data_IF_251237725319
#
_entry.id   IF_251237725319
#
_cell.length_a   1.000
_cell.length_b   1.000
_cell.length_c   1.000
_cell.angle_alpha   90.00
_cell.angle_beta   90.00
_cell.angle_gamma   90.00
#
_symmetry.space_group_name_H-M   'P 1'
#
loop_
_entity.id
_entity.type
_entity.pdbx_description
1 polymer ?
#
# COMPACT_ATOMS: atom_id res chain seq x y z
N UNK A 1 4.10 8.55 -2.39
CA UNK A 1 4.76 7.42 -2.11
C UNK A 1 6.06 7.11 -2.74
N UNK A 2 7.43 7.20 -2.45
CA UNK A 2 8.54 7.24 -2.56
C UNK A 2 8.96 8.35 -4.38
N UNK A 3 8.21 9.52 -4.14
CA UNK A 3 8.04 10.01 -5.35
C UNK A 3 9.56 10.46 -5.95
N UNK A 4 10.31 11.14 -4.80
CA UNK A 4 11.85 11.38 -5.24
C UNK A 4 12.83 10.23 -6.08
N UNK A 5 12.71 9.25 -5.21
CA UNK A 5 13.78 8.42 -5.78
C UNK A 5 12.78 7.92 -7.04
N UNK A 6 11.59 7.68 -7.22
CA UNK A 6 11.19 7.13 -8.31
C UNK A 6 10.97 8.06 -9.38
N UNK A 7 11.09 9.28 -9.24
CA UNK A 7 11.48 10.10 -10.27
C UNK A 7 12.87 10.52 -11.12
N UNK A 8 13.99 10.48 -9.85
CA UNK A 8 15.05 10.43 -10.51
C UNK A 8 15.36 8.98 -11.46
N UNK A 9 15.17 7.56 -10.45
CA UNK A 9 15.32 6.37 -11.07
C UNK A 9 14.57 6.51 -12.70
N UNK A 10 13.47 6.96 -13.23
CA UNK A 10 12.65 7.46 -14.07
C UNK A 10 13.56 7.94 -14.79
N UNK A 11 14.31 9.13 -14.40
CA UNK A 11 15.32 9.96 -15.65
C UNK A 11 16.09 9.05 -15.82
N UNK A 12 16.83 8.51 -14.83
CA UNK A 12 18.03 7.37 -15.70
C UNK A 12 17.52 6.47 -16.52
N UNK A 13 16.50 5.95 -15.86
CA UNK A 13 16.11 4.88 -17.32
C UNK A 13 15.14 5.57 -18.96
N UNK A 14 14.51 6.97 -18.72
CA UNK A 14 14.70 7.40 -19.60
C UNK A 14 15.97 7.50 -20.83
N UNK A 15 16.85 7.94 -20.04
CA UNK A 15 18.04 8.48 -20.66
C UNK A 15 18.74 6.48 -21.34
N UNK A 16 18.73 5.93 -20.31
CA UNK A 16 18.82 4.19 -20.59
C UNK A 16 18.00 3.82 -22.21
N UNK A 17 16.61 3.78 -21.46
CA UNK A 17 15.76 3.48 -22.75
C UNK A 17 16.08 3.93 -24.47
N UNK A 18 16.92 4.70 -24.15
CA UNK A 18 17.18 6.16 -25.20
C UNK A 18 18.32 5.63 -26.44
N UNK A 19 18.94 4.71 -25.53
CA UNK A 19 20.46 4.42 -26.10
C UNK A 19 20.34 3.25 -27.28
N UNK A 20 21.05 3.24 -28.15
CA UNK A 20 20.72 2.35 -29.37
C UNK A 20 22.22 1.02 -28.82
N UNK A 21 23.05 1.81 -28.29
CA UNK A 21 23.87 0.67 -28.02
C UNK A 21 24.78 0.93 -26.81
N UNK A 22 25.08 0.20 -25.88
CA UNK A 22 25.75 0.04 -24.69
C UNK A 22 27.33 -0.13 -24.59
N UNK A 23 28.04 1.24 -24.11
CA UNK A 23 29.04 1.02 -24.22
C UNK A 23 29.83 0.81 -22.38
N UNK A 24 30.62 0.18 -21.76
CA UNK A 24 30.98 0.00 -20.63
C UNK A 24 30.99 1.34 -20.23
N UNK A 25 31.15 2.74 -20.73
CA UNK A 25 31.16 4.17 -20.34
C UNK A 25 30.03 4.33 -19.87
N UNK A 26 28.33 4.32 -20.89
CA UNK A 26 27.12 4.32 -21.13
C UNK A 26 26.86 3.38 -19.53
N UNK A 27 27.04 2.36 -19.03
CA UNK A 27 26.85 1.92 -18.17
C UNK A 27 27.17 2.35 -16.72
N UNK A 28 28.57 2.50 -16.79
CA UNK A 28 29.27 3.54 -15.54
C UNK A 28 28.50 4.55 -15.24
N UNK A 29 28.71 5.84 -15.94
CA UNK A 29 27.56 6.85 -16.40
C UNK A 29 26.34 6.90 -15.62
N UNK A 30 25.62 5.69 -16.23
CA UNK A 30 24.38 5.83 -15.50
C UNK A 30 23.57 5.40 -14.35
N UNK A 31 25.23 3.85 -13.55
CA UNK A 31 25.00 3.98 -12.63
C UNK A 31 25.72 4.46 -11.29
N UNK A 32 26.10 5.36 -12.05
CA UNK A 32 26.66 6.75 -11.24
C UNK A 32 25.87 7.45 -11.10
N UNK A 33 24.31 8.00 -11.86
CA UNK A 33 23.45 8.36 -11.73
C UNK A 33 22.42 7.55 -10.39
N UNK A 34 22.31 6.31 -11.00
CA UNK A 34 21.80 5.64 -10.01
C UNK A 34 21.69 5.32 -8.58
N UNK A 35 23.29 5.57 -8.55
CA UNK A 35 23.96 5.70 -7.24
C UNK A 35 23.61 7.06 -6.46
N UNK A 36 23.53 8.28 -7.06
CA UNK A 36 23.43 9.28 -6.40
C UNK A 36 21.55 9.57 -5.96
N UNK A 37 21.11 8.72 -6.68
CA UNK A 37 19.37 8.73 -6.93
C UNK A 37 19.06 7.94 -5.04
N UNK A 38 19.65 6.75 -5.27
CA UNK A 38 19.55 5.95 -4.21
C UNK A 38 20.62 6.83 -2.72
N UNK A 39 21.39 7.25 -2.41
CA UNK A 39 22.10 8.42 -1.92
C UNK A 39 21.31 9.54 -1.19
N UNK A 40 20.50 9.98 -2.35
CA UNK A 40 19.93 11.42 -1.56
C UNK A 40 18.54 10.45 -1.13
N UNK A 41 17.66 8.87 -1.73
CA UNK A 41 17.47 8.56 -1.17
C UNK A 41 17.08 7.96 0.31
N UNK A 42 18.18 8.53 1.06
CA UNK A 42 18.92 7.88 2.32
C UNK A 42 18.73 6.42 2.15
N UNK A 43 19.25 5.73 1.14
CA UNK A 43 19.97 4.28 1.64
C UNK A 43 21.23 4.55 2.27
N UNK A 44 21.56 3.39 3.49
CA UNK A 44 22.90 3.28 3.60
C UNK A 44 24.23 3.06 2.54
N UNK A 45 25.11 3.90 2.80
CA UNK A 45 25.92 3.98 1.61
C UNK A 45 26.98 2.30 1.14
N UNK A 46 26.77 1.43 2.28
CA UNK A 46 27.57 0.31 2.39
C UNK A 46 26.37 -0.86 1.43
N UNK A 47 24.98 -0.53 1.11
CA UNK A 47 23.63 -1.03 0.52
C UNK A 47 24.24 -0.63 -0.91
N UNK A 48 24.08 0.69 -0.97
CA UNK A 48 24.39 1.32 -2.30
C UNK A 48 25.54 0.97 -3.29
N UNK A 49 26.44 0.79 -2.79
CA UNK A 49 28.26 0.32 -2.90
C UNK A 49 27.67 -1.04 -3.61
N UNK A 50 27.53 -2.09 -2.55
CA UNK A 50 27.27 -3.15 -2.71
C UNK A 50 26.04 -4.07 -4.04
N UNK A 51 24.65 -2.87 -4.28
CA UNK A 51 24.09 -2.96 -4.97
C UNK A 51 24.41 -2.28 -6.61
N UNK A 52 25.44 -0.96 -6.53
CA UNK A 52 25.87 -0.62 -7.85
C UNK A 52 26.85 -1.56 -8.37
N UNK A 53 27.56 -2.50 -7.86
CA UNK A 53 28.54 -3.11 -7.69
C UNK A 53 27.89 -4.74 -8.49
N UNK A 54 27.07 -4.88 -8.25
CA UNK A 54 26.09 -5.76 -8.32
C UNK A 54 25.63 -5.56 -9.84
N UNK A 55 24.69 -4.87 -9.74
CA UNK A 55 24.31 -4.47 -11.46
C UNK A 55 25.01 -3.92 -11.96
N UNK A 56 26.69 -3.74 -11.80
CA UNK A 56 27.49 -3.47 -12.98
C UNK A 56 28.17 -4.63 -13.52
N UNK A 57 28.37 -5.38 -12.56
CA UNK A 57 29.05 -6.91 -12.82
C UNK A 57 27.67 -7.85 -13.97
N UNK A 58 27.08 -7.15 -13.25
CA UNK A 58 25.59 -8.34 -14.53
C UNK A 58 25.28 -7.09 -15.61
N UNK A 59 25.14 -5.88 -15.56
CA UNK A 59 25.17 -5.34 -16.70
C UNK A 59 26.24 -5.07 -17.60
N UNK A 60 26.81 -5.48 -17.45
CA UNK A 60 28.92 -6.09 -18.26
C UNK A 60 28.71 -7.24 -19.18
N UNK A 61 27.69 -8.16 -18.47
CA UNK A 61 27.73 -9.63 -18.99
C UNK A 61 27.47 -9.51 -20.59
N UNK A 62 28.49 -10.35 -21.35
CA UNK A 62 28.45 -10.55 -22.53
C UNK A 62 26.46 -10.55 -22.99
N UNK A 63 25.81 -11.69 -22.68
CA UNK A 63 24.52 -11.64 -22.66
C UNK A 63 23.65 -10.41 -23.12
N UNK A 64 24.00 -9.09 -22.39
CA UNK A 64 23.27 -8.16 -22.24
C UNK A 64 23.88 -7.05 -22.80
N UNK A 65 25.22 -6.92 -23.55
CA UNK A 65 26.08 -6.40 -24.48
C UNK A 65 25.71 -7.09 -25.91
N UNK A 66 25.28 -8.11 -26.48
CA UNK A 66 24.68 -9.00 -27.73
C UNK A 66 23.10 -8.54 -27.49
N UNK A 67 22.30 -8.22 -26.55
CA UNK A 67 20.77 -8.24 -26.85
C UNK A 67 20.34 -7.09 -27.66
N UNK A 68 19.59 -7.65 -28.85
CA UNK A 68 18.67 -6.86 -29.13
C UNK A 68 18.30 -5.24 -28.73
N UNK A 69 17.85 -5.64 -27.48
CA UNK A 69 17.13 -4.57 -26.25
C UNK A 69 17.99 -4.54 -25.23
N UNK A 70 19.43 -3.93 -25.25
CA UNK A 70 20.52 -3.78 -24.40
C UNK A 70 19.73 -2.77 -22.78
N UNK A 71 18.76 -1.76 -23.52
CA UNK A 71 18.32 -1.04 -22.19
C UNK A 71 17.09 -1.75 -21.27
N UNK A 72 16.74 -2.50 -22.42
CA UNK A 72 15.58 -3.37 -21.21
C UNK A 72 16.39 -4.30 -20.78
N UNK A 73 17.19 -5.02 -21.25
CA UNK A 73 17.82 -5.56 -20.65
C UNK A 73 18.83 -5.28 -19.04
N UNK A 74 19.19 -3.89 -18.86
CA UNK A 74 19.44 -3.58 -17.89
C UNK A 74 18.72 -3.11 -17.04
N UNK A 75 17.87 -2.39 -17.15
CA UNK A 75 16.42 -1.60 -16.47
C UNK A 75 15.60 -3.37 -16.15
N UNK A 76 15.49 -4.50 -16.67
CA UNK A 76 15.45 -5.60 -15.80
C UNK A 76 16.79 -6.28 -14.81
N UNK A 77 17.78 -5.84 -14.82
CA UNK A 77 18.83 -6.11 -13.97
C UNK A 77 18.39 -5.04 -13.26
N UNK A 78 18.26 -4.08 -13.31
CA UNK A 78 18.02 -2.80 -11.81
C UNK A 78 16.82 -3.48 -11.11
N UNK A 79 15.69 -3.99 -11.90
CA UNK A 79 14.97 -4.53 -11.16
C UNK A 79 14.96 -5.69 -10.31
N UNK A 80 15.35 -6.60 -10.57
CA UNK A 80 15.31 -7.67 -10.50
C UNK A 80 16.62 -7.50 -8.98
N UNK A 81 17.91 -6.83 -8.80
CA UNK A 81 18.94 -6.44 -7.86
C UNK A 81 17.89 -5.61 -6.67
N UNK A 82 16.84 -4.61 -7.07
CA UNK A 82 16.00 -4.40 -6.49
C UNK A 82 15.01 -5.34 -5.73
N UNK A 83 14.67 -6.28 -6.42
CA UNK A 83 13.81 -7.00 -5.37
C UNK A 83 14.68 -8.06 -4.45
N UNK A 84 15.86 -8.41 -4.64
CA UNK A 84 16.81 -9.36 -4.01
C UNK A 84 17.14 -8.19 -2.83
N UNK A 85 17.62 -6.90 -3.27
CA UNK A 85 17.80 -6.05 -1.80
C UNK A 85 16.71 -5.84 -0.81
N UNK A 86 15.47 -6.16 -1.37
CA UNK A 86 14.51 -6.08 -0.56
C UNK A 86 13.80 -7.34 -0.26
N UNK A 87 14.32 -8.47 -0.94
CA UNK A 87 13.91 -9.77 0.01
C UNK A 87 13.72 -10.66 -1.03
N UNK A 88 13.20 -10.26 -2.01
CA UNK A 88 13.24 -11.24 -3.18
C UNK A 88 11.69 -11.76 -2.97
N UNK A 89 11.16 -12.35 -2.07
CA UNK A 89 9.84 -12.57 -1.77
C UNK A 89 8.97 -12.28 -0.71
N UNK A 90 7.58 -12.11 -0.95
CA UNK A 90 6.81 -11.83 -0.03
C UNK A 90 7.45 -13.02 1.50
N UNK A 91 7.13 -12.88 2.84
CA UNK A 91 7.12 -13.56 3.95
C UNK A 91 6.27 -13.24 4.53
N UNK A 92 5.13 -14.18 4.41
CA UNK A 92 3.84 -14.43 5.67
C UNK A 92 4.08 -14.50 7.27
N UNK A 93 3.46 -13.84 8.01
CA UNK A 93 3.18 -13.94 9.60
C UNK A 93 3.21 -16.36 9.85
N UNK A 94 4.31 -16.73 10.28
CA UNK A 94 4.11 -17.73 11.44
C UNK A 94 3.13 -18.03 12.20
N UNK A 95 2.14 -18.67 12.08
CA UNK A 95 1.30 -18.67 12.63
C UNK A 95 1.45 -20.26 13.00
N UNK A 96 1.72 -20.96 12.87
CA UNK A 96 1.67 -22.57 12.78
C UNK A 96 2.29 -23.51 14.16
N UNK A 97 1.50 -22.36 14.90
CA UNK A 97 1.22 -23.06 17.04
C UNK A 97 0.46 -23.14 17.43
N UNK A 98 0.85 -24.16 17.99
CA UNK A 98 -0.63 -24.29 19.20
C UNK A 98 -1.16 -22.93 19.74
N UNK A 99 -2.80 -22.20 19.69
CA UNK A 99 -2.82 -21.07 20.03
C UNK A 99 -2.87 -21.01 21.33
N UNK A 100 -2.65 -20.16 21.79
CA UNK A 100 -2.51 -18.50 21.43
C UNK A 100 -1.05 -18.66 20.60
N UNK A 101 -1.23 -18.03 19.17
CA UNK A 101 0.08 -17.73 18.88
C UNK A 101 0.22 -16.29 19.09
N UNK A 102 1.65 -15.95 19.20
CA UNK A 102 1.68 -14.38 20.47
C UNK A 102 2.63 -13.76 19.90
N UNK A 103 2.37 -12.62 18.75
CA UNK A 103 2.94 -11.51 18.48
C UNK A 103 3.33 -10.96 18.96
N UNK A 104 4.59 -10.08 19.27
CA UNK A 104 5.00 -9.09 19.85
C UNK A 104 5.67 -8.11 19.05
N UNK A 105 4.61 -6.32 19.45
CA UNK A 105 5.23 -5.26 18.63
C UNK A 105 6.17 -4.87 18.95
N UNK A 106 7.61 -4.79 18.39
CA UNK A 106 8.52 -3.84 19.35
C UNK A 106 8.94 -2.75 18.34
N UNK A 107 9.35 -1.93 18.69
CA UNK A 107 9.91 -0.15 18.03
C UNK A 107 9.80 0.91 18.66
N UNK A 108 10.45 1.85 18.45
CA UNK A 108 10.25 3.44 19.12
C UNK A 108 8.85 4.21 18.94
N UNK A 109 8.71 5.09 20.10
CA UNK A 109 7.12 5.82 20.23
C UNK A 109 7.64 6.33 18.74
N UNK A 110 6.36 6.63 18.77
CA UNK A 110 5.26 7.41 16.97
C UNK A 110 5.96 6.25 15.84
N UNK A 111 6.43 5.55 16.05
CA UNK A 111 6.83 4.09 14.80
C UNK A 111 5.45 3.19 14.46
N UNK A 112 4.21 3.97 14.94
CA UNK A 112 3.08 3.38 14.40
C UNK A 112 2.84 2.15 15.37
N UNK A 113 3.53 1.63 16.11
CA UNK A 113 2.46 0.23 17.06
C UNK A 113 1.47 0.04 17.00
N UNK A 114 0.77 0.44 18.08
CA UNK A 114 -0.37 1.17 18.11
C UNK A 114 -1.68 0.64 17.32
N UNK A 115 -1.52 1.41 16.38
CA UNK A 115 -2.18 2.00 14.79
C UNK A 115 -1.99 0.31 14.34
N UNK A 116 -0.97 -0.12 13.68
CA UNK A 116 -0.31 -0.83 13.15
C UNK A 116 -1.24 -2.58 14.04
N UNK A 117 -0.78 -2.60 15.25
CA UNK A 117 -1.15 -3.74 15.93
C UNK A 117 -2.70 -3.52 15.92
N UNK A 118 -3.57 -2.73 15.73
CA UNK A 118 -5.14 -2.76 15.58
C UNK A 118 -5.42 -3.03 13.72
N UNK A 119 -4.76 -2.40 13.15
CA UNK A 119 -4.81 -3.21 11.72
C UNK A 119 -4.38 -4.07 11.01
N UNK A 120 -3.02 -4.90 11.61
CA UNK A 120 -2.96 -6.74 11.60
C UNK A 120 -3.89 -7.34 12.34
N UNK A 121 -4.74 -6.74 13.15
CA UNK A 121 -5.94 -7.65 14.00
C UNK A 121 -6.97 -8.00 12.91
N UNK A 122 -6.93 -6.47 12.11
CA UNK A 122 -7.95 -6.55 11.28
C UNK A 122 -7.75 -7.78 10.15
N UNK A 123 -6.68 -7.44 9.81
CA UNK A 123 -6.21 -8.45 8.59
C UNK A 123 -6.02 -9.96 8.89
N UNK A 124 -6.07 -10.33 10.30
CA UNK A 124 -5.80 -11.74 10.72
C UNK A 124 -7.99 -12.55 11.02
N UNK A 125 -8.69 -11.23 11.19
CA UNK A 125 -9.91 -11.37 11.47
C UNK A 125 -10.38 -11.43 10.22
N UNK A 126 -10.59 -10.62 9.23
CA UNK A 126 -10.38 -11.04 7.91
C UNK A 126 -10.10 -12.36 7.27
N UNK A 127 -8.85 -13.31 7.73
CA UNK A 127 -8.49 -14.46 7.56
C UNK A 127 -9.48 -15.08 8.43
N UNK A 128 -10.45 -14.59 9.35
CA UNK A 128 -11.27 -15.97 9.99
C UNK A 128 -10.36 -16.20 11.59
N UNK A 129 -9.49 -15.73 12.12
CA UNK A 129 -8.45 -15.89 13.62
C UNK A 129 -9.20 -15.07 14.17
N UNK A 130 -9.50 -15.39 15.29
CA UNK A 130 -9.87 -14.67 16.61
C UNK A 130 -9.21 -14.06 17.63
N UNK A 131 -9.17 -12.45 17.76
CA UNK A 131 -7.73 -11.72 18.01
C UNK A 131 -8.10 -11.25 19.09
N UNK A 132 -6.92 -11.03 19.86
CA UNK A 132 -6.83 -10.06 21.72
C UNK A 132 -5.65 -9.53 21.28
N UNK A 133 -6.38 -8.61 21.34
CA UNK A 133 -5.12 -7.09 21.34
C UNK A 133 -4.81 -6.77 22.88
N UNK A 134 -3.64 -6.75 23.58
CA UNK A 134 -2.91 -6.31 24.41
C UNK A 134 -1.92 -5.17 24.58
N UNK A 135 -2.15 -4.16 25.96
CA UNK A 135 -1.03 -3.35 26.05
C UNK A 135 -0.35 -3.26 26.68
N UNK A 136 1.05 -3.27 27.04
CA UNK A 136 2.00 -3.08 28.13
C UNK A 136 2.33 -1.86 28.03
N UNK A 137 2.06 -0.71 27.56
CA UNK A 137 2.27 0.34 27.30
C UNK A 137 1.82 1.48 28.81
N UNK A 138 2.03 1.41 29.85
CA UNK A 138 1.97 1.22 31.24
C UNK A 138 2.15 2.95 31.42
N UNK A 139 3.37 3.16 30.68
CA UNK A 139 3.86 4.86 31.15
C UNK A 139 3.51 5.76 30.19
N UNK A 140 2.23 5.30 29.10
CA UNK A 140 1.48 6.42 28.42
C UNK A 140 0.46 6.25 28.63
N UNK A 141 -0.55 6.06 29.74
CA UNK A 141 -2.40 5.50 29.87
C UNK A 141 -2.90 5.71 28.63
N UNK A 142 -3.03 6.95 27.65
CA UNK A 142 -3.77 7.63 26.43
C UNK A 142 -3.01 6.23 25.66
N UNK A 143 -1.86 5.86 25.61
CA UNK A 143 -1.77 4.71 24.41
C UNK A 143 -2.41 3.37 25.07
N UNK A 144 -3.20 3.07 26.03
CA UNK A 144 -3.87 2.03 26.44
C UNK A 144 -5.35 1.88 25.74
N UNK A 145 -5.66 3.36 26.03
CA UNK A 145 -6.95 4.17 25.49
C UNK A 145 -7.10 3.91 24.36
N UNK A 146 -6.45 4.62 23.43
CA UNK A 146 -6.00 4.29 22.26
C UNK A 146 -6.47 3.07 21.42
N UNK A 147 -5.25 2.54 22.11
CA UNK A 147 -5.52 0.45 21.47
C UNK A 147 -7.22 -0.26 21.75
N UNK A 148 -7.82 0.97 23.26
CA UNK A 148 -8.95 -0.12 23.16
C UNK A 148 -10.14 0.91 22.54
N UNK A 149 -9.53 2.24 22.32
CA UNK A 149 -10.92 2.87 21.25
C UNK A 149 -10.70 1.89 20.19
N UNK A 150 -9.56 2.15 19.60
CA UNK A 150 -9.42 1.38 18.17
C UNK A 150 -9.79 -0.30 17.32
N UNK A 151 -9.85 -1.03 18.75
CA UNK A 151 -10.19 -2.48 19.27
C UNK A 151 -11.70 -2.44 18.96
N UNK A 152 -12.65 -1.10 19.92
CA UNK A 152 -13.84 -1.37 19.96
C UNK A 152 -14.88 -0.69 18.27
N UNK A 153 -13.78 0.26 18.22
CA UNK A 153 -14.25 0.67 16.35
C UNK A 153 -14.17 -0.48 15.32
N UNK A 154 -13.25 -1.11 16.07
CA UNK A 154 -13.48 -2.82 14.44
C UNK A 154 -13.75 -3.89 15.28
N UNK A 155 -14.47 -3.71 16.40
CA UNK A 155 -15.29 -4.96 16.76
C UNK A 155 -14.20 -6.13 17.07
N UNK A 156 -13.24 -5.65 17.93
CA UNK A 156 -12.25 -6.43 18.03
C UNK A 156 -11.85 -6.46 19.84
N UNK A 157 -11.61 -7.67 20.31
CA UNK A 157 -11.49 -7.75 21.94
C UNK A 157 -10.29 -7.55 22.18
N UNK A 158 -9.96 -6.74 23.08
CA UNK A 158 -9.15 -5.87 23.80
C UNK A 158 -8.80 -6.45 25.27
N UNK A 159 -7.53 -6.63 25.54
CA UNK A 159 -7.47 -7.64 26.97
C UNK A 159 -7.47 -5.69 27.94
N UNK A 160 -7.99 -6.20 29.26
CA UNK A 160 -8.19 -4.79 29.97
C UNK A 160 -6.75 -4.41 30.68
N UNK A 161 -5.98 -3.51 29.90
CA UNK A 161 -4.69 -3.74 30.49
C UNK A 161 -4.83 -2.25 31.67
N UNK A 162 -4.06 -2.23 33.15
CA UNK A 162 -3.89 -1.56 33.71
C UNK A 162 -2.99 -0.40 34.10
N UNK A 163 -2.73 0.92 33.81
CA UNK A 163 -1.88 1.54 33.94
C UNK A 163 -0.72 1.73 35.21
N UNK A 164 -1.63 0.98 36.50
CA UNK A 164 -0.88 0.59 37.66
C UNK A 164 0.18 -0.94 37.79
N UNK A 165 -0.32 -1.76 36.84
CA UNK A 165 0.11 -3.24 36.56
C UNK A 165 1.64 -3.22 35.73
N UNK A 166 2.35 -4.17 36.61
CA UNK A 166 4.10 -4.21 35.62
C UNK A 166 3.49 -5.20 34.09
N UNK A 167 4.46 -4.55 33.46
CA UNK A 167 4.11 -5.08 32.02
C UNK A 167 4.36 -6.59 32.07
N UNK A 168 5.27 -7.05 33.04
CA UNK A 168 5.33 -8.53 32.60
C UNK A 168 4.32 -9.31 33.33
N UNK A 169 3.33 -8.56 34.44
CA UNK A 169 2.15 -9.24 34.72
C UNK A 169 1.12 -9.00 34.18
N UNK A 170 0.83 -8.31 33.00
CA UNK A 170 0.36 -7.82 32.08
C UNK A 170 -0.01 -9.06 31.06
N UNK A 171 1.34 -8.93 30.47
CA UNK A 171 1.89 -10.44 29.58
C UNK A 171 1.35 -12.11 30.31
N UNK A 172 1.19 -12.10 31.82
CA UNK A 172 1.11 -13.24 31.93
C UNK A 172 -0.74 -13.21 31.63
N UNK A 173 -1.06 -12.34 32.65
CA UNK A 173 -2.61 -12.53 32.67
C UNK A 173 -3.40 -12.29 31.07
N UNK A 174 -3.00 -11.96 30.63
CA UNK A 174 -3.12 -11.75 28.71
C UNK A 174 -3.01 -12.98 28.38
N UNK A 175 -1.93 -13.85 28.39
CA UNK A 175 -1.79 -15.01 27.77
C UNK A 175 -3.01 -16.27 28.45
N UNK A 176 -3.23 -16.18 29.78
CA UNK A 176 -3.88 -16.83 30.81
C UNK A 176 -5.92 -16.78 30.39
N UNK A 177 -5.93 -15.60 30.12
CA UNK A 177 -7.08 -14.56 29.41
C UNK A 177 -7.46 -15.14 27.75
N UNK A 178 -6.23 -15.66 27.24
CA UNK A 178 -6.45 -15.68 26.04
C UNK A 178 -6.72 -17.24 26.04
N UNK A 179 -5.93 -17.86 26.75
CA UNK A 179 -5.99 -19.45 26.22
C UNK A 179 -7.54 -19.95 27.28
N UNK A 180 -7.74 -19.63 28.31
CA UNK A 180 -9.12 -19.31 28.71
C UNK A 180 -10.05 -19.07 27.94
N UNK A 181 -9.87 -18.11 26.87
CA UNK A 181 -11.14 -17.82 26.00
C UNK A 181 -11.05 -18.06 24.46
N UNK A 182 -10.06 -19.20 24.12
CA UNK A 182 -9.60 -19.52 22.87
C UNK A 182 -9.90 -18.80 22.20
N UNK A 183 -9.00 -17.65 22.40
CA UNK A 183 -8.62 -16.84 21.18
C UNK A 183 -7.16 -17.56 20.12
N UNK A 184 -7.06 -17.26 19.35
CA UNK A 184 -6.04 -18.12 18.01
C UNK A 184 -4.94 -17.53 18.17
N UNK A 185 -5.04 -15.80 18.01
CA UNK A 185 -3.51 -15.32 17.83
C UNK A 185 -4.05 -13.75 19.06
N UNK A 186 -2.37 -13.80 19.84
CA UNK A 186 -2.40 -12.78 20.88
C UNK A 186 -1.62 -11.98 20.03
N UNK A 187 -2.03 -10.10 19.79
CA UNK A 187 -0.95 -9.34 19.72
C UNK A 187 -1.11 -8.23 20.66
N UNK A 188 0.32 -7.99 20.91
CA UNK A 188 0.89 -7.73 22.42
C UNK A 188 1.70 -6.08 21.79
N UNK A 189 1.09 -5.18 21.73
CA UNK A 189 1.70 -3.58 22.10
C UNK A 189 2.53 -3.59 23.11
N UNK A 190 3.76 -2.81 22.56
CA UNK A 190 4.54 -3.18 23.56
C UNK A 190 4.99 -1.21 24.13
N UNK A 191 5.34 -0.80 25.50
CA UNK A 191 6.03 0.24 25.45
C UNK A 191 7.22 0.97 24.28
N UNK A 192 6.74 2.28 24.00
CA UNK A 192 8.04 2.94 23.04
C UNK A 192 8.46 4.38 24.24
N UNK A 193 9.96 4.16 23.63
CA UNK A 193 10.65 5.23 24.43
C UNK A 193 11.09 6.30 22.87
N UNK A 194 11.31 7.52 22.83
CA UNK A 194 11.85 8.66 22.04
C UNK A 194 13.05 8.31 21.49
N UNK A 195 14.00 7.53 22.51
CA UNK A 195 14.87 6.84 21.97
C UNK A 195 15.43 5.37 22.61
N UNK A 196 17.16 4.80 22.12
CA UNK A 196 17.04 3.36 22.80
C UNK A 196 18.02 3.69 23.92
N UNK A 197 17.36 3.47 25.10
CA UNK A 197 18.07 3.25 26.06
C UNK A 197 17.77 2.09 26.53
N UNK A 198 19.03 1.79 27.97
CA UNK A 198 18.99 0.03 28.62
C UNK A 198 17.98 -0.20 28.85
N UNK A 199 17.05 0.62 30.02
CA UNK A 199 15.80 0.03 30.89
C UNK A 199 14.82 -0.18 29.62
N UNK A 200 14.50 0.32 28.56
CA UNK A 200 13.38 -0.39 27.38
C UNK A 200 14.02 -1.27 27.04
N UNK A 201 15.29 -1.72 26.31
CA UNK A 201 15.60 -2.91 26.13
C UNK A 201 15.39 -3.94 27.16
N UNK A 202 15.77 -3.72 28.26
CA UNK A 202 15.85 -4.78 29.17
C UNK A 202 14.39 -5.64 29.69
N UNK A 203 13.52 -4.60 29.36
CA UNK A 203 11.95 -4.45 29.70
C UNK A 203 11.08 -5.11 28.98
N UNK A 204 12.02 -5.06 27.16
CA UNK A 204 10.97 -5.88 25.82
C UNK A 204 11.86 -7.21 25.90
N UNK A 205 13.00 -7.25 26.24
CA UNK A 205 13.67 -8.79 26.21
C UNK A 205 13.31 -9.18 27.63
N UNK A 206 12.68 -8.56 28.59
CA UNK A 206 12.26 -9.32 29.82
C UNK A 206 10.62 -10.28 29.22
N UNK A 207 9.87 -9.22 28.63
CA UNK A 207 8.45 -9.21 27.83
C UNK A 207 8.72 -10.62 27.00
N UNK A 208 9.68 -10.31 26.04
CA UNK A 208 9.90 -11.33 25.00
C UNK A 208 10.19 -12.79 25.83
N UNK A 209 10.84 -12.60 26.63
CA UNK A 209 11.62 -13.80 27.35
C UNK A 209 9.98 -14.72 28.14
N UNK A 210 9.14 -13.81 28.72
CA UNK A 210 7.84 -13.88 29.39
C UNK A 210 6.79 -14.70 28.31
N UNK A 211 6.85 -13.92 27.40
CA UNK A 211 5.65 -13.95 26.24
C UNK A 211 5.86 -15.12 25.33
N UNK A 212 7.22 -15.71 24.80
CA UNK A 212 7.51 -16.28 24.08
C UNK A 212 6.92 -16.43 22.82
N UNK A 213 7.17 -14.89 21.87
CA UNK A 213 6.24 -15.24 20.60
C UNK A 213 6.52 -15.57 19.45
N UNK A 214 5.71 -16.10 18.60
CA UNK A 214 6.12 -16.65 17.38
C UNK A 214 6.34 -15.67 16.71
N UNK A 215 6.23 -14.58 17.05
CA UNK A 215 6.40 -13.39 15.78
C UNK A 215 6.99 -12.51 16.64
N UNK A 216 8.07 -11.40 16.06
CA UNK A 216 8.93 -10.26 17.20
C UNK A 216 8.82 -9.69 15.60
N UNK A 217 7.68 -8.39 15.84
CA UNK A 217 7.73 -7.68 14.67
C UNK A 217 8.10 -6.02 14.67
N UNK A 218 9.49 -5.75 14.43
CA UNK A 218 9.89 -4.38 14.54
C UNK A 218 8.84 -3.75 13.42
N UNK A 219 8.45 -2.54 14.21
CA UNK A 219 7.61 -1.77 13.72
C UNK A 219 8.30 -0.28 13.56
N UNK A 220 8.86 -0.17 12.41
CA UNK A 220 10.10 1.44 12.18
C UNK A 220 9.23 2.71 11.02
N UNK A 221 9.20 3.48 11.45
CA UNK A 221 8.61 4.62 10.53
C UNK A 221 9.60 4.82 9.44
N UNK A 222 8.95 4.66 8.08
CA UNK A 222 9.82 4.58 7.00
C UNK A 222 10.58 5.95 7.22
N UNK A 223 9.41 7.40 7.26
CA UNK A 223 10.43 8.46 7.41
C UNK A 223 11.64 8.55 8.04
N UNK A 224 12.09 8.24 9.02
CA UNK A 224 13.09 8.30 9.83
C UNK A 224 14.61 8.58 8.59
N UNK A 225 14.44 7.67 7.91
CA UNK A 225 15.59 7.23 6.69
C UNK A 225 16.92 6.83 7.58
N UNK A 226 17.91 7.56 8.23
CA UNK A 226 19.22 6.46 8.33
C UNK A 226 18.99 6.25 9.69
N UNK A 227 18.29 7.09 10.92
CA UNK A 227 17.83 6.58 11.81
C UNK A 227 17.18 5.59 12.00
N UNK A 228 16.05 5.40 11.51
CA UNK A 228 15.31 3.53 11.31
C UNK A 228 16.16 3.00 10.88
N UNK A 229 17.46 2.89 10.04
CA UNK A 229 18.38 1.95 10.06
C UNK A 229 19.08 1.73 11.36
N UNK A 230 19.28 2.70 12.12
CA UNK A 230 20.18 2.26 13.24
C UNK A 230 19.37 1.76 14.45
N UNK A 231 17.91 2.29 14.25
CA UNK A 231 17.41 1.63 15.09
C UNK A 231 17.31 -0.03 15.15
N UNK A 232 16.62 -0.12 13.41
CA UNK A 232 16.90 -1.57 13.22
C UNK A 232 17.55 -2.42 13.60
N UNK A 233 18.81 -2.38 13.77
CA UNK A 233 20.20 -2.73 13.83
C UNK A 233 20.09 -2.91 15.96
N UNK A 234 19.82 -1.65 16.36
CA UNK A 234 20.02 -1.95 18.26
C UNK A 234 18.70 -3.15 18.25
N UNK A 235 17.62 -2.90 17.37
CA UNK A 235 16.78 -3.85 18.23
C UNK A 235 17.10 -5.40 17.71
N UNK A 236 17.59 -5.80 16.18
CA UNK A 236 17.66 -6.49 15.54
C UNK A 236 19.09 -7.34 16.74
N UNK A 237 20.13 -6.79 17.29
CA UNK A 237 21.04 -7.18 18.20
C UNK A 237 20.34 -7.50 19.98
N UNK A 238 19.24 -7.13 19.99
CA UNK A 238 18.76 -6.88 20.99
C UNK A 238 17.90 -8.01 21.42
N UNK A 239 16.99 -8.25 20.45
CA UNK A 239 15.30 -9.24 20.11
C UNK A 239 16.11 -10.31 19.10
N UNK A 240 15.53 -11.39 19.36
CA UNK A 240 15.54 -12.01 17.90
C UNK A 240 14.12 -11.97 17.09
N UNK A 241 14.02 -10.83 16.41
CA UNK A 241 13.25 -10.30 15.27
C UNK A 241 12.78 -11.39 14.44
N UNK A 242 11.55 -11.49 13.72
CA UNK A 242 10.95 -12.35 12.77
C UNK A 242 10.75 -11.79 11.57
N UNK A 243 10.90 -10.07 11.75
CA UNK A 243 10.22 -9.50 10.66
C UNK A 243 10.00 -7.50 10.69
N UNK A 244 9.81 -7.42 9.96
CA UNK A 244 9.54 -5.72 10.02
C UNK A 244 8.40 -5.13 9.23
N UNK A 245 8.13 -4.41 10.24
CA UNK A 245 6.69 -3.83 8.82
C UNK A 245 7.23 -2.11 9.16
N UNK A 246 7.40 -1.70 7.97
CA UNK A 246 7.42 -0.04 7.87
C UNK A 246 6.23 0.51 8.02
N UNK A 247 5.99 1.63 8.40
CA UNK A 247 5.02 2.57 8.65
C UNK A 247 5.22 3.55 8.08
N UNK A 248 4.00 4.33 7.46
CA UNK A 248 4.18 5.77 6.76
C UNK A 248 4.72 6.00 5.64
N UNK A 249 4.95 4.83 5.01
CA UNK A 249 5.44 4.68 3.52
C UNK A 249 4.62 5.93 2.75
N UNK A 250 2.99 5.90 2.95
CA UNK A 250 2.29 6.79 2.19
C UNK A 250 3.01 8.57 2.21
N UNK A 251 4.03 9.05 3.34
CA UNK A 251 4.58 10.33 3.65
C UNK A 251 5.91 10.31 3.46
N UNK A 252 6.29 9.10 3.23
CA UNK A 252 7.95 9.12 2.45
C UNK A 252 8.19 9.02 1.16
N UNK A 253 8.66 10.21 0.77
CA UNK A 253 8.96 10.87 -0.31
C UNK A 253 10.92 10.03 -0.91
N UNK A 254 11.20 9.78 0.09
CA UNK A 254 12.65 9.17 -0.09
C UNK A 254 12.63 7.81 -0.74
N UNK A 255 11.92 6.92 0.40
CA UNK A 255 12.06 5.56 0.23
C UNK A 255 13.26 4.37 0.60
N UNK A 256 14.53 5.13 1.11
CA UNK A 256 15.54 4.56 1.22
C UNK A 256 15.77 3.84 2.60
N UNK A 257 14.61 4.18 3.82
CA UNK A 257 14.52 3.29 4.83
C UNK A 257 13.96 1.81 4.48
N UNK A 258 12.69 1.23 3.47
CA UNK A 258 12.60 0.04 2.69
C UNK A 258 13.36 -0.59 2.19
N UNK A 259 14.88 -0.27 1.49
CA UNK A 259 16.15 -0.50 1.01
C UNK A 259 17.29 -1.39 1.90
N UNK A 260 17.32 -0.09 2.88
CA UNK A 260 18.54 -0.59 4.08
C UNK A 260 18.22 -1.37 5.30
N UNK A 261 16.70 -1.41 5.78
CA UNK A 261 16.03 -1.96 6.67
C UNK A 261 16.73 -3.47 6.99
N UNK A 262 15.94 -3.99 5.87
CA UNK A 262 16.07 -5.24 5.81
C UNK A 262 17.71 -5.84 5.73
N UNK A 263 18.25 -5.22 4.92
CA UNK A 263 19.63 -5.49 4.73
C UNK A 263 20.32 -5.29 6.30
N UNK A 264 20.06 -4.28 7.11
CA UNK A 264 21.07 -4.45 8.25
C UNK A 264 20.31 -4.77 9.13
N UNK A 265 19.04 -5.18 9.14
CA UNK A 265 18.19 -6.43 10.27
C UNK A 265 18.71 -8.13 9.68
N UNK A 266 19.26 -8.46 8.77
CA UNK A 266 18.97 -9.54 7.84
C UNK A 266 17.60 -9.85 8.04
N UNK A 267 16.28 -9.47 8.18
CA UNK A 267 14.80 -9.75 8.38
C UNK A 267 13.85 -9.57 7.52
N UNK A 268 12.95 -10.12 7.05
CA UNK A 268 12.39 -9.53 5.66
C UNK A 268 11.10 -8.66 6.45
N UNK A 269 10.98 -7.93 5.43
CA UNK A 269 9.90 -6.86 5.69
C UNK A 269 8.63 -7.79 5.30
N UNK A 270 7.73 -7.71 6.15
CA UNK A 270 6.41 -8.39 5.73
C UNK A 270 5.20 -7.95 5.67
N UNK A 271 5.24 -6.33 6.21
CA UNK A 271 4.22 -5.25 5.94
C UNK A 271 4.41 -3.87 5.41
N UNK A 272 3.61 -3.29 5.05
CA UNK A 272 3.85 -1.89 4.88
C UNK A 272 2.53 -1.39 5.07
N UNK A 273 2.62 0.34 6.14
CA UNK A 273 1.68 0.86 6.26
C UNK A 273 1.69 1.76 4.79
N UNK A 274 0.57 1.86 4.36
CA UNK A 274 0.20 2.80 3.22
C UNK A 274 -0.88 3.63 3.76
N UNK A 275 -1.26 4.22 4.42
CA UNK A 275 -2.16 5.04 4.63
C UNK A 275 -2.58 5.02 6.03
N UNK A 276 -2.92 6.32 6.96
CA UNK A 276 -3.28 6.27 8.31
C UNK A 276 -4.52 5.64 8.28
N UNK A 277 -5.62 5.57 7.50
CA UNK A 277 -6.73 4.75 7.45
C UNK A 277 -6.55 3.14 7.98
N UNK A 278 -7.40 2.58 8.35
CA UNK A 278 -7.64 1.20 9.49
C UNK A 278 -7.12 -0.03 8.11
N UNK A 279 -7.18 0.65 6.97
CA UNK A 279 -7.23 -0.60 5.71
C UNK A 279 -5.63 -0.44 5.45
N UNK A 280 -4.91 0.45 5.75
CA UNK A 280 -3.52 1.50 5.37
C UNK A 280 -2.57 0.15 5.58
N UNK A 281 -2.98 -1.17 5.67
CA UNK A 281 -1.56 -2.13 6.18
C UNK A 281 -1.67 -3.37 4.89
N UNK A 282 -0.63 -3.38 4.33
CA UNK A 282 -0.43 -4.51 3.40
C UNK A 282 0.64 -5.22 3.41
N UNK A 283 0.84 -6.50 2.99
CA UNK A 283 1.78 -7.38 2.71
C UNK A 283 2.89 -6.58 2.15
N UNK A 284 3.93 -6.70 2.08
CA UNK A 284 4.88 -6.47 1.47
C UNK A 284 5.52 -7.41 0.12
N UNK A 285 5.50 -6.52 -0.89
CA UNK A 285 5.78 -7.10 -1.67
C UNK A 285 7.10 -6.61 -2.68
N UNK A 286 8.20 -7.56 -2.61
CA UNK A 286 9.49 -6.71 -2.99
C UNK A 286 9.34 -6.48 -4.59
N UNK A 287 9.13 -7.45 -5.22
CA UNK A 287 8.83 -7.01 -6.61
C UNK A 287 7.95 -5.96 -7.43
N UNK A 288 6.85 -5.77 -6.66
CA UNK A 288 5.85 -4.37 -6.76
C UNK A 288 7.04 -3.56 -6.48
N UNK A 289 6.64 -3.28 -5.00
CA UNK A 289 7.89 -2.38 -4.72
C UNK A 289 8.77 -1.62 -5.74
N UNK A 290 9.95 -3.01 -6.01
CA UNK A 290 10.96 -2.74 -7.07
C UNK A 290 10.12 -1.93 -8.65
N UNK A 291 9.00 -2.35 -9.19
CA UNK A 291 8.52 -1.84 -9.86
C UNK A 291 7.76 -0.48 -9.75
N UNK A 292 7.53 -0.28 -8.71
CA UNK A 292 6.94 0.92 -8.45
C UNK A 292 8.27 2.21 -8.00
N UNK A 293 9.04 1.87 -7.66
CA UNK A 293 10.17 3.02 -7.58
C UNK A 293 10.69 3.00 -8.53
N UNK A 294 10.76 1.81 -9.93
CA UNK A 294 11.61 2.22 -11.36
C UNK A 294 9.97 2.99 -12.63
N UNK A 295 8.99 3.27 -11.44
CA UNK A 295 7.78 3.85 -12.44
C UNK A 295 7.31 2.90 -13.15
N UNK A 296 7.43 1.47 -12.95
CA UNK A 296 6.89 0.74 -13.81
C UNK A 296 4.97 0.50 -13.58
N UNK A 297 5.07 1.14 -12.44
CA UNK A 297 3.12 0.85 -11.28
C UNK A 297 3.55 -0.90 -10.88
N UNK A 298 2.07 -0.69 -10.22
CA UNK A 298 1.46 -1.77 -9.62
C UNK A 298 0.39 -2.24 -9.99
N UNK A 299 0.06 -3.19 -11.40
CA UNK A 299 -1.07 -3.28 -11.43
C UNK A 299 -1.33 -4.52 -10.89
N UNK A 300 -0.69 -5.37 -10.76
CA UNK A 300 -1.30 -6.72 -9.95
C UNK A 300 -2.16 -6.13 -8.40
N UNK A 301 -1.69 -5.51 -8.05
CA UNK A 301 -1.62 -4.76 -6.60
C UNK A 301 -3.40 -4.07 -7.19
N UNK A 302 -3.78 -3.27 -8.45
CA UNK A 302 -4.69 -2.96 -8.84
C UNK A 302 -5.91 -3.76 -8.87
N UNK A 303 -5.14 -4.97 -9.43
CA UNK A 303 -6.03 -5.88 -9.88
C UNK A 303 -6.74 -6.42 -8.73
N UNK A 304 -5.82 -6.84 -7.31
CA UNK A 304 -6.19 -7.46 -6.62
C UNK A 304 -7.11 -6.90 -5.66
N UNK A 305 -6.93 -5.55 -5.09
CA UNK A 305 -7.97 -4.51 -4.61
C UNK A 305 -9.32 -4.60 -5.29
N UNK A 306 -9.48 -4.36 -6.78
CA UNK A 306 -10.63 -4.66 -7.47
C UNK A 306 -11.05 -5.59 -7.22
N UNK A 307 -10.18 -6.56 -7.10
CA UNK A 307 -11.12 -8.19 -6.78
C UNK A 307 -11.24 -8.47 -5.45
N UNK A 308 -11.08 -7.70 -4.51
CA UNK A 308 -11.71 -7.83 -3.08
C UNK A 308 -12.83 -6.42 -2.50
N UNK A 309 -12.20 -5.79 -3.42
CA UNK A 309 -13.12 -4.36 -3.48
C UNK A 309 -14.90 -4.15 -4.35
N UNK A 310 -14.70 -5.08 -5.63
CA UNK A 310 -15.56 -5.56 -6.19
C UNK A 310 -16.78 -6.36 -5.82
N UNK A 311 -17.72 -6.30 -5.45
CA UNK A 311 -19.47 -7.38 -4.56
C UNK A 311 -19.73 -7.21 -6.30
N UNK A 312 -19.61 -8.61 -6.41
CA UNK A 312 -19.47 -9.58 -7.22
C UNK A 312 -20.70 -10.07 -7.86
N UNK A 313 -21.86 -9.38 -6.94
CA UNK A 313 -23.10 -9.47 -7.72
C UNK A 313 -23.65 -8.11 -8.24
N UNK A 314 -23.07 -6.85 -7.65
CA UNK A 314 -22.69 -5.78 -8.73
C UNK A 314 -22.13 -5.76 -9.68
N UNK A 315 -20.72 -6.55 -9.72
CA UNK A 315 -20.54 -6.30 -11.54
C UNK A 315 -21.00 -7.69 -12.27
N UNK A 316 -21.55 -8.82 -11.59
CA UNK A 316 -22.45 -9.50 -12.26
C UNK A 316 -23.81 -9.00 -12.83
N UNK A 317 -24.71 -8.03 -12.07
CA UNK A 317 -25.56 -7.32 -12.48
C UNK A 317 -25.18 -6.00 -13.80
N UNK A 318 -24.27 -5.49 -13.58
CA UNK A 318 -23.53 -4.84 -14.40
C UNK A 318 -23.55 -5.30 -16.07
N UNK A 319 -22.39 -6.57 -16.29
CA UNK A 319 -22.28 -7.60 -16.80
C UNK A 319 -23.54 -8.10 -17.50
N UNK A 320 -24.82 -8.52 -17.06
CA UNK A 320 -25.93 -8.75 -17.37
C UNK A 320 -26.76 -7.69 -18.12
N UNK A 321 -26.71 -6.25 -17.58
CA UNK A 321 -26.84 -4.81 -18.08
C UNK A 321 -26.23 -4.80 -19.29
N UNK A 322 -25.25 -5.13 -19.53
CA UNK A 322 -24.34 -4.52 -20.64
C UNK A 322 -24.17 -5.48 -21.07
N UNK A 323 -24.69 -7.02 -21.42
CA UNK A 323 -25.26 -7.91 -22.51
C UNK A 323 -26.53 -7.86 -22.81
N UNK A 324 -27.51 -7.91 -22.08
CA UNK A 324 -28.56 -7.61 -22.28
C UNK A 324 -28.76 -6.47 -23.16
N UNK A 325 -28.18 -5.75 -23.59
CA UNK A 325 -28.56 -3.95 -24.07
C UNK A 325 -29.09 -3.08 -23.40
N UNK A 326 -29.51 -3.21 -22.32
CA UNK A 326 -29.93 -2.44 -21.49
C UNK A 326 -29.16 -1.28 -20.62
N UNK A 327 -29.92 -0.15 -20.97
CA UNK A 327 -29.08 1.07 -20.56
C UNK A 327 -28.50 1.54 -19.48
N UNK A 328 -26.78 1.61 -19.21
CA UNK A 328 -26.58 2.12 -18.42
C UNK A 328 -27.31 3.47 -17.62
N UNK A 329 -27.55 3.42 -16.49
CA UNK A 329 -28.27 4.94 -15.56
C UNK A 329 -27.49 5.28 -14.90
N UNK A 330 -27.77 6.37 -14.34
CA UNK A 330 -27.05 6.91 -13.20
C UNK A 330 -27.02 6.03 -11.70
N UNK A 331 -27.97 5.56 -11.50
CA UNK A 331 -27.64 4.75 -10.32
C UNK A 331 -26.45 3.86 -10.74
N UNK A 332 -26.45 3.29 -11.97
CA UNK A 332 -25.13 2.49 -12.34
C UNK A 332 -23.72 3.33 -11.57
N UNK A 333 -24.19 4.80 -12.38
CA UNK A 333 -22.83 5.14 -12.33
C UNK A 333 -22.38 5.94 -11.07
N UNK A 334 -23.68 5.90 -9.64
CA UNK A 334 -23.72 6.08 -8.40
C UNK A 334 -22.67 4.97 -7.71
N UNK A 335 -23.34 3.80 -8.36
CA UNK A 335 -22.51 2.83 -7.54
C UNK A 335 -20.79 1.86 -7.78
N UNK A 336 -20.62 2.84 -8.99
CA UNK A 336 -19.70 2.95 -9.49
C UNK A 336 -18.37 3.57 -8.72
N UNK A 337 -18.91 4.57 -8.40
CA UNK A 337 -18.12 6.19 -7.50
C UNK A 337 -17.91 5.48 -6.30
N UNK A 338 -19.05 5.16 -5.72
CA UNK A 338 -18.90 3.96 -4.67
C UNK A 338 -17.88 3.47 -4.28
N UNK A 339 -17.81 2.38 -5.39
CA UNK A 339 -16.83 0.92 -5.38
C UNK A 339 -15.42 1.81 -5.69
N UNK A 340 -15.15 2.90 -6.42
CA UNK A 340 -13.94 4.05 -6.98
C UNK A 340 -13.35 4.25 -5.39
N UNK A 341 -14.10 4.41 -4.48
CA UNK A 341 -14.46 5.22 -2.71
C UNK A 341 -13.76 4.08 -2.12
N UNK A 342 -14.18 3.03 -2.36
CA UNK A 342 -14.14 2.12 -1.31
C UNK A 342 -12.65 1.34 -1.57
N UNK A 343 -12.37 1.54 -2.86
CA UNK A 343 -10.50 1.03 -3.64
C UNK A 343 -10.07 2.17 -2.74
N UNK A 344 -9.84 3.48 -2.32
CA UNK A 344 -9.46 4.03 -1.79
C UNK A 344 -9.13 5.10 -2.53
N UNK A 345 -10.16 5.69 -3.18
CA UNK A 345 -10.39 7.26 -3.87
C UNK A 345 -9.59 7.29 -5.38
N UNK A 346 -9.29 8.29 -5.51
CA UNK A 346 -8.46 8.50 -7.22
C UNK A 346 -7.09 8.51 -6.95
N UNK A 347 -6.80 8.67 -5.50
CA UNK A 347 -4.98 8.57 -4.74
C UNK A 347 -4.76 7.57 -5.08
N UNK A 348 -5.04 6.55 -4.17
CA UNK A 348 -4.52 5.47 -4.49
C UNK A 348 -4.69 4.37 -5.47
N UNK A 349 -5.40 5.04 -6.57
CA UNK A 349 -5.63 4.15 -8.25
C UNK A 349 -4.11 5.23 -8.80
N UNK A 350 -4.17 6.33 -8.61
CA UNK A 350 -2.60 7.03 -9.64
C UNK A 350 -1.64 6.56 -9.07
N UNK A 351 -1.66 5.96 -7.37
CA UNK A 351 -0.17 5.49 -6.88
C UNK A 351 -0.18 4.46 -8.06
N UNK A 352 -1.12 3.73 -7.95
CA UNK A 352 -0.21 1.70 -8.55
C UNK A 352 -0.76 2.38 -10.24
N UNK A 353 -1.08 3.28 -10.82
CA UNK A 353 -0.90 3.54 -12.06
C UNK A 353 1.06 3.14 -12.70
N UNK A 354 1.12 3.03 -13.90
CA UNK A 354 2.64 3.23 -14.37
C UNK A 354 2.48 4.89 -15.07
N UNK A 355 3.82 5.32 -14.45
CA UNK A 355 4.23 6.66 -14.93
C UNK A 355 3.72 7.08 -16.43
N UNK A 356 3.45 6.64 -17.24
CA UNK A 356 2.80 7.09 -18.59
C UNK A 356 1.30 7.17 -18.79
N UNK A 357 0.71 6.49 -17.97
CA UNK A 357 -0.73 6.96 -17.34
C UNK A 357 -0.78 8.13 -16.58
N UNK A 358 0.06 8.46 -15.15
CA UNK A 358 0.11 9.75 -14.57
C UNK A 358 0.75 10.52 -15.19
N UNK A 359 1.11 11.25 -15.91
CA UNK A 359 1.85 12.12 -16.71
C UNK A 359 0.77 12.84 -17.19
N UNK A 360 -0.31 12.39 -17.79
CA UNK A 360 -1.81 12.71 -18.28
C UNK A 360 -2.84 13.16 -17.63
N UNK A 361 -2.81 12.34 -16.36
CA UNK A 361 -3.29 12.70 -14.71
C UNK A 361 -3.06 13.12 -13.86
N UNK A 362 -1.64 14.13 -14.04
CA UNK A 362 -0.89 14.76 -12.96
C UNK A 362 -1.56 15.94 -12.76
N UNK A 363 -2.21 16.77 -13.76
CA UNK A 363 -2.85 18.13 -13.80
C UNK A 363 -4.07 17.97 -12.13
N UNK A 364 -4.48 16.92 -12.12
CA UNK A 364 -5.54 16.67 -11.16
C UNK A 364 -5.16 16.08 -10.01
N UNK A 365 -4.81 16.67 -8.75
CA UNK A 365 -4.81 16.71 -7.18
C UNK A 365 -5.65 15.85 -6.42
N UNK A 366 -4.94 14.93 -6.24
CA UNK A 366 -5.82 13.78 -5.79
C UNK A 366 -6.73 14.22 -4.43
N UNK A 367 -6.77 14.72 -3.58
CA UNK A 367 -7.83 15.50 -2.89
C UNK A 367 -8.58 16.45 -3.62
N UNK A 368 -8.47 16.86 -4.98
CA UNK A 368 -9.81 17.55 -5.56
C UNK A 368 -10.28 16.58 -6.27
N UNK A 369 -9.40 15.57 -6.79
CA UNK A 369 -9.82 14.12 -7.12
C UNK A 369 -11.44 13.80 -6.34
N UNK A 370 -10.68 13.31 -4.79
CA UNK A 370 -12.12 12.87 -4.02
C UNK A 370 -13.01 13.36 -3.53
N UNK A 371 -13.07 15.18 -3.54
CA UNK A 371 -14.07 16.08 -3.11
C UNK A 371 -15.03 15.60 -4.50
N UNK A 372 -14.13 15.93 -5.77
CA UNK A 372 -15.41 15.81 -7.09
C UNK A 372 -16.47 14.06 -6.86
N UNK A 373 -15.58 13.42 -6.53
CA UNK A 373 -16.53 11.64 -6.64
C UNK A 373 -17.94 12.44 -5.21
N UNK A 374 -17.21 12.87 -4.16
CA UNK A 374 -18.34 13.26 -3.22
C UNK A 374 -19.01 14.17 -3.80
N UNK A 375 -18.76 14.97 -4.68
CA UNK A 375 -19.76 16.42 -5.24
C UNK A 375 -20.46 15.42 -5.83
N UNK A 376 -19.79 14.76 -6.88
CA UNK A 376 -20.91 13.60 -7.76
C UNK A 376 -21.99 13.05 -7.35
N UNK A 377 -21.79 12.25 -5.98
CA UNK A 377 -22.25 10.95 -5.41
C UNK A 377 -23.26 11.86 -4.61
N UNK A 378 -23.18 13.16 -4.37
CA UNK A 378 -24.16 14.32 -3.68
C UNK A 378 -25.32 14.71 -4.54
N UNK A 379 -24.67 15.22 -5.56
CA UNK A 379 -25.55 15.06 -7.39
C UNK A 379 -26.46 14.51 -7.07
N UNK A 380 -25.81 12.65 -7.56
CA UNK A 380 -26.62 11.86 -7.96
C UNK A 380 -27.98 11.66 -7.19
N UNK A 381 -27.42 11.72 -5.60
CA UNK A 381 -28.01 11.29 -4.75
C UNK A 381 -29.64 12.13 -4.23
N UNK A 382 -29.14 13.48 -4.80
CA UNK A 382 -29.95 14.48 -4.84
C UNK A 382 -31.31 14.33 -6.13
N UNK A 383 -31.07 13.05 -6.77
CA UNK A 383 -32.26 13.14 -7.79
C UNK A 383 -33.27 11.83 -7.68
N UNK A 384 -34.22 12.16 -8.00
CA UNK A 384 -35.12 11.42 -7.68
C UNK A 384 -34.96 9.75 -8.17
N UNK A 385 -35.28 8.70 -8.00
CA UNK A 385 -35.19 7.26 -8.26
C UNK A 385 -35.81 7.72 -10.33
N UNK A 386 -36.40 7.98 -10.18
CA UNK A 386 -37.27 8.37 -11.69
C UNK A 386 -36.62 8.99 -12.51
N UNK A 387 -35.80 9.95 -12.22
CA UNK A 387 -34.55 10.55 -12.64
C UNK A 387 -33.58 10.13 -12.84
N UNK A 388 -32.67 9.15 -12.02
CA UNK A 388 -31.55 8.62 -12.21
C UNK A 388 -32.07 7.56 -13.48
N UNK A 389 -32.98 6.77 -13.57
CA UNK A 389 -33.33 5.90 -14.78
C UNK A 389 -33.50 6.48 -15.91
N UNK A 390 -33.82 7.80 -15.72
CA UNK A 390 -34.48 8.41 -17.26
C UNK A 390 -33.86 10.30 -17.34
N UNK A 391 -32.48 10.40 -17.38
CA UNK A 391 -31.77 11.27 -17.51
C UNK A 391 -32.50 12.25 -17.77
N UNK A 392 -33.17 11.82 -19.01
CA UNK A 392 -33.81 12.84 -19.76
C UNK A 392 -35.02 13.85 -19.56
N UNK A 393 -35.62 13.58 -18.61
CA UNK A 393 -36.37 13.97 -18.12
C UNK A 393 -35.87 15.03 -17.13
N UNK A 394 -34.27 15.71 -16.70
CA UNK A 394 -33.47 16.58 -16.02
C UNK A 394 -33.68 18.16 -16.75
N UNK A 395 -34.50 18.22 -16.72
CA UNK A 395 -34.97 19.79 -17.45
C UNK A 395 -34.31 20.94 -16.43
N UNK A 396 -34.53 21.89 -16.80
CA UNK A 396 -33.63 23.75 -16.19
C UNK A 396 -34.60 23.73 -14.76
N UNK A 397 -35.75 23.70 -14.42
CA UNK A 397 -36.29 23.62 -13.00
C UNK A 397 -35.92 22.06 -12.47
N UNK A 398 -35.51 20.91 -12.76
CA UNK A 398 -35.35 20.09 -12.01
C UNK A 398 -33.67 19.99 -12.09
N UNK A 399 -32.56 20.57 -12.50
CA UNK A 399 -31.53 21.00 -12.94
C UNK A 399 -31.19 21.72 -11.25
N UNK A 400 -32.09 23.38 -11.18
CA UNK A 400 -32.21 23.63 -10.43
C UNK A 400 -32.21 23.01 -8.73
N UNK A 401 -33.57 22.18 -8.75
CA UNK A 401 -33.42 21.84 -7.98
C UNK A 401 -32.61 20.89 -7.07
N UNK A 402 -32.06 20.05 -7.93
CA UNK A 402 -31.10 18.94 -7.77
C UNK A 402 -29.75 19.95 -7.27
N UNK A 403 -29.55 21.00 -7.95
CA UNK A 403 -28.36 21.90 -7.52
C UNK A 403 -28.66 22.32 -6.30
N UNK A 404 -29.75 22.90 -5.73
CA UNK A 404 -29.67 23.24 -4.60
C UNK A 404 -29.89 22.25 -3.81
N UNK A 405 -30.80 20.94 -3.43
CA UNK A 405 -30.39 19.60 -2.88
C UNK A 405 -28.99 19.43 -2.60
N UNK A 406 -28.34 19.41 -3.28
CA UNK A 406 -26.63 19.11 -3.54
C UNK A 406 -25.76 19.80 -2.85
N UNK A 407 -25.88 21.29 -2.44
CA UNK A 407 -24.93 22.24 -2.23
C UNK A 407 -24.37 23.50 -3.28
N UNK A 408 -24.68 22.59 -4.41
CA UNK A 408 -23.99 22.90 -5.95
C UNK A 408 -24.73 23.96 -7.04
N UNK A 409 -23.63 24.32 -7.68
CA UNK A 409 -24.45 25.10 -9.05
C UNK A 409 -25.04 23.96 -10.02
N UNK A 410 -25.89 24.82 -10.89
CA UNK A 410 -26.68 24.33 -12.03
C UNK A 410 -25.29 23.91 -13.01
N UNK A 411 -24.26 24.54 -12.89
CA UNK A 411 -23.18 24.26 -14.06
C UNK A 411 -22.35 22.77 -13.60
N UNK A 412 -22.22 23.07 -12.03
CA UNK A 412 -21.56 20.97 -11.95
C UNK A 412 -23.07 20.25 -12.24
N UNK A 413 -24.09 20.62 -11.94
CA UNK A 413 -24.58 19.26 -12.60
C UNK A 413 -24.79 19.15 -13.73
N UNK A 414 -24.92 19.96 -14.89
CA UNK A 414 -24.70 19.79 -16.25
C UNK A 414 -23.72 19.08 -16.47
N UNK A 415 -22.31 19.46 -15.69
CA UNK A 415 -21.17 18.95 -16.16
C UNK A 415 -21.08 17.11 -15.88
N UNK A 416 -21.49 17.09 -14.07
CA UNK A 416 -21.91 15.51 -13.71
C UNK A 416 -23.06 14.42 -15.40
N UNK A 417 -24.01 15.57 -15.66
CA UNK A 417 -24.75 14.60 -16.95
C UNK A 417 -23.80 14.85 -18.26
N UNK A 418 -23.08 15.13 -18.56
CA UNK A 418 -22.56 15.17 -19.56
C UNK A 418 -21.16 14.09 -19.64
N UNK A 419 -20.52 13.93 -18.30
CA UNK A 419 -19.70 12.84 -17.72
C UNK A 419 -20.53 11.55 -18.38
N UNK A 420 -21.71 11.49 -17.56
CA UNK A 420 -22.37 10.45 -17.50
C UNK A 420 -22.89 10.39 -18.93
N UNK A 421 -23.16 10.92 -19.83
CA UNK A 421 -23.41 10.45 -20.94
C UNK A 421 -22.32 10.56 -21.98
N UNK A 422 -20.98 10.59 -21.71
CA UNK A 422 -19.49 10.58 -22.82
C UNK A 422 -19.33 8.78 -22.13
N UNK A 423 -19.74 8.56 -20.82
CA UNK A 423 -19.73 7.43 -20.35
C UNK A 423 -20.41 6.05 -20.73
N UNK A 424 -21.57 6.45 -20.93
CA UNK A 424 -22.93 5.65 -21.94
C UNK A 424 -23.00 5.35 -23.10
N UNK A 425 -21.93 6.62 -23.61
CA UNK A 425 -21.18 6.40 -25.37
C UNK A 425 -20.54 5.25 -25.10
N UNK A 426 -19.46 5.81 -24.04
CA UNK A 426 -18.36 4.50 -24.14
C UNK A 426 -19.19 3.03 -24.00
N UNK A 427 -19.64 3.24 -23.02
CA UNK A 427 -20.01 1.76 -22.91
C UNK A 427 -20.83 0.84 -24.01
N UNK A 428 -21.44 1.65 -24.65
CA UNK A 428 -22.50 0.90 -25.96
C UNK A 428 -21.38 0.79 -26.98
N UNK A 429 -20.18 1.26 -27.22
CA UNK A 429 -19.52 0.92 -27.88
C UNK A 429 -18.70 -0.50 -27.64
N UNK A 430 -18.28 -0.30 -26.05
CA UNK A 430 -18.00 -1.55 -25.72
C UNK A 430 -18.97 -2.89 -25.82
N UNK A 431 -20.50 -2.73 -25.87
CA UNK A 431 -21.01 -3.73 -25.88
C UNK A 431 -21.57 -4.31 -27.35
N UNK A 432 -21.34 -3.80 -28.35
CA UNK A 432 -21.23 -3.93 -29.81
C UNK A 432 -20.11 -4.35 -30.14
N UNK A 433 -19.24 -5.24 -29.27
CA UNK A 433 -18.30 -5.95 -29.79
C UNK A 433 -16.73 -5.24 -30.35
N UNK A 434 -16.78 -3.61 -29.59
CA UNK A 434 -15.65 -2.92 -29.72
C UNK A 434 -14.27 -3.32 -28.89
N UNK A 435 -14.49 -4.31 -27.76
CA UNK A 435 -13.43 -4.83 -27.00
C UNK A 435 -12.30 -5.51 -27.86
N UNK A 436 -12.53 -6.49 -28.69
CA UNK A 436 -11.79 -6.83 -29.71
C UNK A 436 -10.78 -6.12 -30.81
N UNK A 437 -11.73 -5.32 -31.02
CA UNK A 437 -10.68 -3.78 -31.80
C UNK A 437 -9.87 -3.01 -31.09
N UNK A 438 -10.53 -2.71 -30.24
CA UNK A 438 -9.50 -2.17 -29.39
C UNK A 438 -8.35 -2.80 -28.22
N UNK A 439 -8.35 -3.87 -28.23
CA UNK A 439 -7.56 -4.75 -27.67
C UNK A 439 -6.50 -5.42 -28.72
N UNK A 440 -6.81 -5.22 -29.81
CA UNK A 440 -6.00 -5.36 -30.65
C UNK A 440 -5.30 -3.96 -31.27
N UNK A 441 -5.72 -3.36 -31.04
CA UNK A 441 -4.88 -1.96 -31.43
C UNK A 441 -4.22 -1.38 -30.10
N UNK A 442 -4.33 -2.36 -28.97
CA UNK A 442 -3.42 -1.85 -27.85
C UNK A 442 -2.46 -2.98 -27.83
N UNK A 443 -2.89 -4.39 -28.33
CA UNK A 443 -1.88 -5.18 -28.38
C UNK A 443 -0.70 -4.97 -29.52
N UNK A 444 -0.84 -4.01 -30.34
CA UNK A 444 -0.06 -3.65 -31.25
C UNK A 444 0.56 -2.91 -30.80
N UNK A 445 0.84 -1.81 -29.81
CA UNK A 445 1.46 -0.72 -28.88
C UNK A 445 1.98 -1.58 -27.56
N UNK A 446 1.75 -2.65 -26.97
CA UNK A 446 2.42 -3.19 -26.03
C UNK A 446 3.68 -3.92 -26.22
N UNK A 447 4.88 -3.92 -26.30
CA UNK A 447 5.94 -5.08 -26.69
C UNK A 447 5.73 -6.19 -25.24
N UNK A 448 5.19 -7.00 -26.10
CA UNK A 448 5.05 -8.65 -24.93
C UNK A 448 3.78 -9.70 -24.96
N UNK A 449 2.93 -9.13 -25.53
CA UNK A 449 1.37 -9.74 -25.34
C UNK A 449 1.65 -10.15 -27.29
N UNK A 450 2.07 -11.48 -27.34
CA UNK A 450 1.92 -12.16 -28.84
C UNK A 450 1.41 -12.97 -27.85
N UNK A 451 0.11 -13.97 -28.65
CA UNK A 451 -0.28 -15.15 -28.48
C UNK A 451 0.37 -16.14 -28.91
#
# INVERSE_FOLDING_TARGET
MLENLTDRLQSVIKTIRGQARFTEQNISDAMREVRIALIEADVALAVVKDFIDRVKTKALGVEVLQSLSPGQAIIKIVQDELTILMGDQNVSLDLNVAPPAIILMAGLQGSGKTTTSAKLAKLLIEKKKKVLLASADVYRPAAIDQLKTLAKSLNIECFDSNPSQKPLKIASETIDYAKKHFFDVVIFDTAGRLGIDVEMMDEIKALHKKLNPIETLFVVDAMQGQDAVNTAKAFGDALPLTGVILTKLDSDTRGGAALSVRQVTGKPIKYIGTSEKINGLEPFHPERMASRILGMGDIVSLVENAQKTLDVKEAEKLAEKVKSGKNFDLEDFKNQIGQMKKMGGVGALMDKMPAQFTSAASKINPEDGDKSLRQIEAIISSMTPLERRKPELIKATRKKRIALGSGVQVQDVNRVLNQFEEMQKMMKMFSKGGLGKLMRGMAGKIPGLRP
#
